data_IF_594106177919
#
_entry.id   IF_594106177919
#
_cell.length_a   1.000
_cell.length_b   1.000
_cell.length_c   1.000
_cell.angle_alpha   90.00
_cell.angle_beta   90.00
_cell.angle_gamma   90.00
#
_symmetry.space_group_name_H-M   'P 1'
#
loop_
_entity.id
_entity.type
_entity.pdbx_description
1 polymer ?
#
# COMPACT_ATOMS: atom_id res chain seq x y z
N UNK A 1 -9.21 51.25 23.87
CA UNK A 1 -8.51 51.01 21.85
C UNK A 1 -8.42 49.87 21.48
N UNK A 2 -8.71 49.54 20.60
CA UNK A 2 -9.47 47.52 20.28
C UNK A 2 -8.06 47.49 19.98
N UNK A 3 -7.47 46.63 21.19
CA UNK A 3 -5.95 46.20 20.92
C UNK A 3 -5.71 45.44 19.57
N UNK A 4 -6.38 44.74 18.88
CA UNK A 4 -6.19 43.86 17.88
C UNK A 4 -6.16 45.04 16.66
N UNK A 5 -6.16 46.29 16.52
CA UNK A 5 -5.28 47.24 15.25
C UNK A 5 -3.55 46.89 15.96
N UNK A 6 -3.21 46.60 16.55
CA UNK A 6 -1.77 46.93 16.91
C UNK A 6 -1.10 45.35 15.66
N UNK A 7 -2.16 44.72 15.21
CA UNK A 7 -1.56 43.54 14.46
C UNK A 7 -1.48 43.95 12.98
N UNK A 8 0.06 43.42 12.21
CA UNK A 8 0.32 44.19 10.99
C UNK A 8 -1.00 43.67 9.99
N UNK A 9 -0.93 44.51 8.79
CA UNK A 9 -1.39 44.37 7.81
C UNK A 9 -1.18 43.17 7.06
N UNK A 10 -1.76 42.51 6.47
CA UNK A 10 -0.68 41.15 5.58
C UNK A 10 0.53 42.11 4.61
N UNK A 11 0.15 43.06 3.67
CA UNK A 11 1.11 43.61 2.80
C UNK A 11 2.33 44.11 3.72
N UNK A 12 2.30 44.39 5.10
CA UNK A 12 3.13 45.34 5.84
C UNK A 12 4.30 43.41 6.25
N UNK A 13 3.91 42.84 6.57
CA UNK A 13 4.17 41.30 6.61
C UNK A 13 4.63 41.17 5.21
N UNK A 14 4.28 40.94 4.43
CA UNK A 14 4.64 40.51 2.83
C UNK A 14 5.71 41.27 2.52
N UNK A 15 6.03 42.82 2.87
CA UNK A 15 6.64 43.27 2.67
C UNK A 15 8.44 43.41 3.37
N UNK A 16 8.15 42.64 4.23
CA UNK A 16 9.38 42.04 5.00
C UNK A 16 10.30 41.49 4.20
N UNK A 17 11.94 41.62 4.64
CA UNK A 17 12.66 41.10 3.45
C UNK A 17 12.71 39.25 3.85
N UNK A 18 12.55 39.26 5.07
CA UNK A 18 12.60 37.79 5.62
C UNK A 18 11.88 36.49 4.98
N UNK A 19 9.87 37.17 4.75
CA UNK A 19 9.07 36.83 4.02
C UNK A 19 9.22 37.15 2.47
N UNK A 20 9.98 38.04 2.17
CA UNK A 20 10.00 38.52 0.57
C UNK A 20 10.71 37.09 0.35
N UNK A 21 11.70 36.65 0.67
CA UNK A 21 12.95 35.62 0.72
C UNK A 21 12.25 34.04 1.29
N UNK A 22 10.94 33.66 1.58
CA UNK A 22 9.91 32.88 1.60
C UNK A 22 8.92 33.03 0.32
N UNK A 23 8.91 34.28 0.04
CA UNK A 23 8.03 34.29 -1.53
C UNK A 23 8.50 33.68 -2.60
N UNK A 24 9.96 34.04 -2.51
CA UNK A 24 10.74 33.55 -3.52
C UNK A 24 11.17 31.95 -3.56
N UNK A 25 11.34 31.58 -2.27
CA UNK A 25 11.81 30.00 -1.88
C UNK A 25 10.17 29.39 -2.34
N UNK A 26 9.06 29.63 -2.07
CA UNK A 26 8.13 28.65 -1.67
C UNK A 26 6.76 29.56 -2.49
N UNK A 27 7.13 30.58 -3.33
CA UNK A 27 5.72 31.08 -4.10
C UNK A 27 4.78 32.10 -3.08
N UNK A 28 4.62 33.13 -4.33
CA UNK A 28 3.71 34.10 -3.28
C UNK A 28 2.34 33.76 -2.26
N UNK A 29 1.16 33.12 -3.35
CA UNK A 29 0.25 32.36 -3.22
C UNK A 29 0.43 31.70 -1.62
N UNK A 30 1.45 31.02 -1.30
CA UNK A 30 1.44 29.81 0.00
C UNK A 30 1.71 31.14 1.01
N UNK A 31 3.09 31.80 0.68
CA UNK A 31 3.02 32.11 1.59
C UNK A 31 1.85 33.72 1.87
N UNK A 32 1.32 34.13 1.38
CA UNK A 32 0.20 35.23 1.63
C UNK A 32 -0.97 34.56 2.02
N UNK A 33 -1.14 32.78 1.98
CA UNK A 33 -1.89 32.04 2.85
C UNK A 33 -1.61 31.90 3.96
N UNK A 34 -0.07 31.56 4.29
CA UNK A 34 0.03 31.14 5.65
C UNK A 34 0.08 32.71 6.53
N UNK A 35 0.60 33.87 6.08
CA UNK A 35 0.56 34.98 6.29
C UNK A 35 -0.97 35.35 7.00
N UNK A 36 -1.84 35.11 6.20
CA UNK A 36 -3.43 35.05 6.53
C UNK A 36 -4.06 34.28 7.53
N UNK A 37 -3.59 33.08 8.12
CA UNK A 37 -3.54 31.89 8.69
C UNK A 37 -2.84 32.27 10.36
N UNK A 38 -1.69 32.90 9.92
CA UNK A 38 -0.94 33.41 11.32
C UNK A 38 -1.90 34.72 12.17
N UNK A 39 -1.75 35.49 11.23
CA UNK A 39 -2.72 36.62 11.47
C UNK A 39 -3.66 36.33 11.67
N UNK A 40 -4.70 35.14 11.20
CA UNK A 40 -6.09 34.89 11.94
C UNK A 40 -5.85 34.27 13.47
N UNK A 41 -5.33 33.40 13.68
CA UNK A 41 -4.99 32.20 14.72
C UNK A 41 -4.86 33.65 15.68
N UNK A 42 -3.70 34.54 15.72
CA UNK A 42 -2.94 35.44 16.76
C UNK A 42 -4.36 36.65 16.97
N UNK A 43 -5.44 36.69 15.75
CA UNK A 43 -6.26 37.31 16.47
C UNK A 43 -7.52 36.49 17.51
N UNK A 44 -7.63 35.56 16.83
CA UNK A 44 -8.60 34.69 18.07
C UNK A 44 -7.76 34.42 19.21
N UNK A 45 -6.60 33.87 19.27
CA UNK A 45 -5.58 33.63 20.78
C UNK A 45 -6.06 35.43 21.52
N UNK A 46 -5.86 36.14 20.65
CA UNK A 46 -6.26 37.43 21.42
C UNK A 46 -7.10 38.43 21.67
N UNK A 47 -8.06 37.81 20.87
CA UNK A 47 -9.40 37.51 21.78
C UNK A 47 -10.03 36.81 22.94
N UNK A 48 -8.92 35.48 23.07
CA UNK A 48 -9.55 34.50 24.22
C UNK A 48 -7.97 35.03 25.30
N UNK A 49 -7.83 36.56 25.22
CA UNK A 49 -6.61 37.00 26.38
C UNK A 49 -5.29 36.57 26.33
N UNK A 50 -4.94 36.19 25.30
CA UNK A 50 -3.18 35.76 24.87
C UNK A 50 -2.80 37.68 24.87
N UNK A 51 -1.63 37.66 25.00
CA UNK A 51 -0.91 38.73 24.39
C UNK A 51 -1.14 38.73 22.98
N UNK A 52 -0.82 40.02 22.07
CA UNK A 52 -0.45 40.19 20.86
C UNK A 52 1.22 39.75 20.68
N UNK A 53 1.09 38.95 19.55
CA UNK A 53 2.75 38.44 19.22
C UNK A 53 2.95 40.06 18.41
N UNK A 54 4.48 40.24 18.47
CA UNK A 54 5.44 41.34 18.08
C UNK A 54 5.02 40.99 16.32
N UNK A 55 5.61 41.83 15.41
CA UNK A 55 5.64 41.56 14.22
C UNK A 55 6.86 40.06 13.81
N UNK A 56 7.79 40.22 14.84
CA UNK A 56 8.96 39.37 14.83
C UNK A 56 8.86 37.80 14.77
N UNK A 57 8.08 38.05 15.96
CA UNK A 57 7.48 36.59 15.89
C UNK A 57 6.36 36.05 14.99
N UNK A 58 5.66 36.74 14.48
CA UNK A 58 4.63 36.45 13.47
C UNK A 58 5.85 36.35 12.14
N UNK A 59 6.44 37.10 12.06
CA UNK A 59 7.68 36.27 10.99
C UNK A 59 8.14 35.43 10.98
N UNK A 60 8.35 34.80 12.03
CA UNK A 60 9.30 33.68 12.78
C UNK A 60 8.19 32.34 12.61
N UNK A 61 6.65 32.38 13.42
CA UNK A 61 5.77 31.77 12.74
C UNK A 61 5.47 31.53 11.34
N UNK A 62 5.58 32.43 10.65
CA UNK A 62 5.17 32.71 9.14
C UNK A 62 6.17 31.48 8.50
N UNK A 63 7.66 31.57 8.99
CA UNK A 63 8.42 31.01 8.43
C UNK A 63 8.61 29.27 8.93
N UNK A 64 8.46 29.46 10.31
CA UNK A 64 7.84 28.19 10.26
C UNK A 64 7.17 26.84 10.22
N UNK A 65 5.85 27.75 9.72
CA UNK A 65 4.95 27.16 8.79
C UNK A 65 5.38 27.01 7.11
N UNK A 66 6.00 27.86 7.07
CA UNK A 66 6.59 27.75 5.25
C UNK A 66 7.24 26.67 5.33
N UNK A 67 8.40 26.34 5.74
CA UNK A 67 9.40 25.39 6.12
C UNK A 67 8.27 24.07 6.66
N UNK A 68 7.68 23.40 7.45
CA UNK A 68 6.52 22.47 7.95
C UNK A 68 5.92 22.47 6.75
N UNK A 69 5.11 23.27 5.70
CA UNK A 69 4.58 23.10 4.73
C UNK A 69 5.35 22.54 3.37
N UNK A 70 6.70 22.85 3.36
CA UNK A 70 8.10 22.49 2.15
C UNK A 70 8.34 21.47 2.77
N UNK A 71 7.85 20.78 3.88
CA UNK A 71 8.60 19.64 3.97
C UNK A 71 7.61 18.17 3.66
N UNK A 72 8.26 17.62 2.59
CA UNK A 72 7.69 16.43 2.19
C UNK A 72 6.74 15.10 3.64
N UNK A 73 5.64 15.15 3.37
CA UNK A 73 4.97 14.40 4.75
C UNK A 73 5.90 12.87 4.75
N UNK A 74 6.20 12.19 3.00
CA UNK A 74 6.56 10.99 2.93
C UNK A 74 7.88 11.31 3.10
N UNK A 75 9.07 10.69 3.91
CA UNK A 75 10.63 10.53 4.25
C UNK A 75 11.47 9.50 4.65
N UNK A 76 12.52 9.55 4.19
CA UNK A 76 13.27 8.43 5.14
C UNK A 76 13.48 8.52 6.67
N UNK A 77 13.35 7.31 7.49
CA UNK A 77 13.43 7.09 9.13
C UNK A 77 14.19 6.13 9.19
N UNK A 78 14.61 6.25 10.59
CA UNK A 78 15.58 5.32 10.89
C UNK A 78 14.75 3.95 11.58
N UNK A 79 15.13 2.96 11.20
CA UNK A 79 13.53 1.64 11.50
C UNK A 79 15.10 1.18 12.97
N UNK A 80 14.37 1.76 13.70
CA UNK A 80 14.99 1.27 15.05
C UNK A 80 14.34 -0.34 15.73
N UNK A 81 12.97 -0.49 14.89
CA UNK A 81 12.22 -1.32 15.57
C UNK A 81 12.84 -2.95 15.35
N UNK A 82 14.17 -3.24 15.20
CA UNK A 82 14.56 -4.77 14.84
C UNK A 82 13.67 -5.45 13.66
N UNK A 83 12.53 -4.54 13.31
CA UNK A 83 11.66 -5.03 12.38
C UNK A 83 11.72 -5.22 11.08
N UNK A 84 12.58 -6.30 10.18
CA UNK A 84 12.84 -6.05 8.51
C UNK A 84 11.82 -6.32 7.67
N UNK A 85 10.55 -6.65 7.40
CA UNK A 85 9.02 -6.24 6.66
C UNK A 85 8.49 -5.50 7.03
N UNK A 86 8.84 -4.25 7.54
CA UNK A 86 7.97 -3.57 8.76
C UNK A 86 6.80 -2.63 7.52
N UNK A 87 5.61 -3.29 8.05
CA UNK A 87 4.67 -2.91 6.79
C UNK A 87 4.34 -0.85 7.04
N UNK A 88 4.40 -0.67 8.12
CA UNK A 88 4.39 0.99 7.86
C UNK A 88 5.34 1.24 7.44
N UNK A 89 6.83 1.21 7.41
CA UNK A 89 7.59 1.67 6.77
C UNK A 89 8.04 1.62 5.46
N UNK A 90 7.01 0.62 4.78
CA UNK A 90 7.33 0.60 3.79
C UNK A 90 7.53 -1.21 3.05
N UNK A 91 7.69 -1.78 3.81
CA UNK A 91 8.11 -3.38 3.95
C UNK A 91 9.66 -3.53 3.32
N UNK A 92 10.64 -3.80 2.14
CA UNK A 92 11.53 -4.57 2.04
C UNK A 92 11.77 -3.06 1.40
N UNK A 93 13.55 -2.85 1.46
CA UNK A 93 14.16 -1.47 1.36
C UNK A 93 14.39 -2.82 -0.39
N UNK A 94 15.03 -1.49 -1.26
CA UNK A 94 15.21 -1.86 -2.72
C UNK A 94 17.03 -1.91 -2.37
N UNK A 95 17.39 -2.84 -3.30
CA UNK A 95 18.82 -2.65 -3.59
C UNK A 95 19.68 -1.48 -4.44
N UNK A 96 20.91 -1.01 -4.39
CA UNK A 96 21.19 0.10 -5.25
C UNK A 96 20.75 -0.25 -6.66
N UNK A 97 21.25 -1.19 -7.28
CA UNK A 97 20.82 -1.99 -8.70
C UNK A 97 19.78 -1.50 -8.83
N UNK A 98 18.42 -2.08 -8.07
CA UNK A 98 17.03 -2.43 -8.38
C UNK A 98 16.44 -0.66 -8.55
N UNK A 99 17.56 0.50 -7.30
CA UNK A 99 17.31 1.74 -7.56
C UNK A 99 17.78 2.39 -8.80
N UNK A 100 18.87 1.97 -8.89
CA UNK A 100 19.57 2.55 -10.22
C UNK A 100 18.74 2.39 -11.99
N UNK A 101 18.27 0.98 -11.90
CA UNK A 101 16.70 0.99 -12.61
C UNK A 101 15.95 1.54 -12.59
N UNK A 102 15.18 1.72 -11.53
CA UNK A 102 14.41 2.49 -11.38
C UNK A 102 14.45 4.21 -11.63
N UNK A 103 15.75 4.56 -11.25
CA UNK A 103 16.49 5.80 -11.85
C UNK A 103 16.02 6.26 -13.35
N UNK A 104 16.79 5.20 -14.14
CA UNK A 104 17.37 5.21 -15.38
C UNK A 104 15.64 4.97 -16.45
N UNK A 105 14.64 4.23 -15.68
CA UNK A 105 13.01 3.93 -15.99
C UNK A 105 12.42 5.45 -16.53
N UNK A 106 12.24 6.02 -14.95
CA UNK A 106 12.19 7.70 -14.57
C UNK A 106 12.54 8.32 -15.60
N UNK A 107 13.50 8.41 -15.81
CA UNK A 107 14.48 9.71 -16.75
C UNK A 107 14.19 9.39 -18.11
N UNK A 108 13.99 8.43 -18.63
CA UNK A 108 13.79 8.06 -20.08
C UNK A 108 12.55 7.15 -20.47
N UNK A 109 12.55 7.87 -21.78
CA UNK A 109 10.96 6.66 -22.24
C UNK A 109 12.06 5.43 -22.05
N UNK A 110 11.32 3.99 -22.11
CA UNK A 110 11.48 2.67 -22.05
C UNK A 110 10.80 1.66 -23.29
N UNK A 111 11.10 0.97 -23.48
CA UNK A 111 10.45 0.16 -24.08
C UNK A 111 10.15 -1.01 -23.39
N UNK A 112 8.77 -0.33 -23.06
CA UNK A 112 7.23 -1.23 -21.96
C UNK A 112 6.62 -1.89 -22.73
N UNK A 113 6.06 -1.10 -23.52
CA UNK A 113 5.43 -2.47 -24.55
C UNK A 113 5.50 -1.95 -25.92
N UNK A 114 7.22 -1.81 -26.22
CA UNK A 114 7.76 -2.30 -27.57
C UNK A 114 8.49 -2.58 -27.70
N UNK A 115 8.71 -3.64 -28.81
CA UNK A 115 9.25 -4.41 -29.18
C UNK A 115 10.59 -4.09 -30.29
N UNK A 116 12.07 -4.11 -29.60
CA UNK A 116 12.88 -3.50 -30.55
C UNK A 116 13.37 -4.34 -31.71
N UNK A 117 12.94 -5.50 -31.65
CA UNK A 117 14.29 -6.32 -33.02
C UNK A 117 12.38 -6.42 -33.79
N UNK A 118 10.99 -6.27 -33.68
CA UNK A 118 10.39 -6.28 -34.51
C UNK A 118 9.73 -4.81 -35.47
N UNK A 119 9.97 -3.59 -33.98
CA UNK A 119 9.86 -2.30 -34.45
C UNK A 119 7.93 -2.09 -33.38
N UNK A 120 7.75 -2.98 -33.48
CA UNK A 120 6.27 -3.37 -33.21
C UNK A 120 6.03 -3.09 -31.65
N UNK A 121 4.84 -3.40 -31.48
CA UNK A 121 4.13 -3.46 -30.22
C UNK A 121 4.42 -4.28 -29.48
N UNK A 122 5.07 -4.87 -28.30
CA UNK A 122 5.49 -5.79 -27.37
C UNK A 122 4.03 -5.99 -26.37
N UNK A 123 4.59 -6.85 -25.62
CA UNK A 123 3.91 -7.22 -24.16
C UNK A 123 4.75 -6.97 -22.96
N UNK A 124 4.16 -6.33 -21.87
CA UNK A 124 5.28 -5.97 -20.93
C UNK A 124 5.79 -7.01 -20.16
N UNK A 125 4.89 -7.96 -20.10
CA UNK A 125 5.05 -9.03 -19.26
C UNK A 125 6.24 -10.02 -19.40
N UNK A 126 6.26 -9.90 -21.13
CA UNK A 126 7.65 -11.14 -21.58
C UNK A 126 8.76 -10.62 -20.90
N UNK A 127 8.93 -9.15 -20.39
CA UNK A 127 10.19 -8.85 -19.30
C UNK A 127 10.50 -9.36 -18.59
N UNK A 128 9.78 -9.97 -17.65
CA UNK A 128 9.66 -10.49 -16.34
C UNK A 128 9.38 -11.79 -16.18
N UNK A 129 7.98 -12.10 -17.05
CA UNK A 129 8.05 -13.74 -17.36
C UNK A 129 9.00 -14.94 -17.53
N UNK A 130 10.10 -14.40 -18.37
CA UNK A 130 10.79 -15.92 -18.76
C UNK A 130 11.40 -16.14 -17.56
N UNK A 131 12.00 -14.77 -17.04
CA UNK A 131 12.66 -14.64 -15.28
C UNK A 131 12.04 -15.50 -14.52
N UNK A 132 10.59 -15.68 -14.40
CA UNK A 132 9.68 -15.96 -12.99
C UNK A 132 9.80 -17.27 -13.53
N UNK A 133 9.29 -17.96 -14.62
CA UNK A 133 9.32 -19.60 -14.94
C UNK A 133 10.84 -20.05 -14.69
N UNK A 134 11.56 -19.54 -14.93
CA UNK A 134 12.98 -20.19 -14.33
C UNK A 134 13.78 -19.92 -13.18
N UNK A 135 12.96 -19.22 -12.10
CA UNK A 135 13.28 -19.34 -10.92
C UNK A 135 12.57 -20.11 -10.02
N UNK A 136 11.09 -19.86 -10.54
CA UNK A 136 10.13 -21.28 -10.04
C UNK A 136 10.06 -22.99 -10.62
N UNK A 137 10.43 -22.74 -11.95
CA UNK A 137 9.68 -24.00 -12.87
C UNK A 137 8.57 -23.85 -13.19
N UNK A 138 8.08 -22.71 -13.48
CA UNK A 138 6.39 -22.86 -14.06
C UNK A 138 6.53 -22.70 -14.50
N UNK A 139 5.33 -23.10 -15.63
CA UNK A 139 5.24 -23.29 -17.34
C UNK A 139 4.71 -21.91 -17.86
N UNK A 140 4.22 -20.99 -16.97
CA UNK A 140 3.96 -19.47 -17.09
C UNK A 140 4.00 -18.57 -15.88
N UNK A 141 4.16 -17.36 -16.35
CA UNK A 141 4.26 -16.51 -14.98
C UNK A 141 3.15 -15.34 -15.85
N UNK A 142 2.77 -14.39 -14.66
CA UNK A 142 1.83 -13.11 -14.93
C UNK A 142 2.23 -11.87 -13.63
N UNK A 143 2.24 -10.81 -13.49
CA UNK A 143 2.99 -9.60 -12.67
C UNK A 143 1.65 -8.88 -12.56
N UNK A 144 1.12 -8.94 -11.85
CA UNK A 144 -0.16 -8.06 -11.34
C UNK A 144 0.40 -6.60 -9.64
N UNK A 145 -0.18 -6.05 -9.86
CA UNK A 145 0.18 -4.49 -8.73
C UNK A 145 0.24 -5.29 -7.56
N UNK A 146 -0.46 -6.46 -6.85
CA UNK A 146 -0.08 -7.09 -5.79
C UNK A 146 -0.54 -7.98 -5.37
N UNK A 147 -0.27 -9.23 -4.91
CA UNK A 147 -0.98 -10.30 -4.27
C UNK A 147 -3.01 -10.17 -3.87
N UNK A 148 -3.08 -8.83 -3.43
CA UNK A 148 -4.70 -8.78 -3.42
C UNK A 148 -5.09 -9.48 -4.93
N UNK A 149 -4.61 -8.37 -5.61
CA UNK A 149 -5.24 -8.37 -7.21
C UNK A 149 -4.98 -9.48 -7.78
N UNK A 150 -3.66 -10.60 -7.12
CA UNK A 150 -3.34 -11.55 -8.03
C UNK A 150 -5.06 -12.92 -7.51
N UNK A 151 -4.76 -12.61 -6.00
CA UNK A 151 -6.09 -13.90 -5.59
C UNK A 151 -7.36 -13.26 -6.23
N UNK A 152 -7.46 -11.80 -6.22
CA UNK A 152 -8.56 -11.75 -6.84
C UNK A 152 -8.89 -11.75 -8.36
N UNK A 153 -7.98 -11.54 -9.15
CA UNK A 153 -8.01 -12.69 -10.42
C UNK A 153 -7.52 -13.49 -10.84
N UNK A 154 -7.35 -14.60 -10.02
CA UNK A 154 -7.11 -15.93 -10.07
C UNK A 154 -8.80 -16.41 -9.45
N UNK A 155 -9.34 -16.42 -8.35
CA UNK A 155 -10.71 -16.22 -8.45
C UNK A 155 -11.79 -15.53 -9.01
N UNK A 156 -11.65 -14.60 -9.99
CA UNK A 156 -12.64 -14.68 -10.74
C UNK A 156 -12.31 -14.96 -11.75
N UNK A 157 -11.12 -15.36 -12.54
CA UNK A 157 -11.11 -16.40 -13.36
C UNK A 157 -11.62 -17.57 -13.85
N UNK A 158 -10.49 -18.35 -12.34
CA UNK A 158 -11.10 -20.02 -12.27
C UNK A 158 -12.39 -20.25 -11.60
N UNK A 159 -13.09 -19.25 -10.52
CA UNK A 159 -13.68 -19.69 -9.57
C UNK A 159 -14.98 -18.50 -9.57
N UNK A 160 -15.11 -17.70 -10.90
CA UNK A 160 -16.68 -17.07 -11.11
C UNK A 160 -18.13 -18.06 -10.70
N UNK A 161 -18.67 -17.41 -9.68
CA UNK A 161 -19.64 -18.36 -9.41
C UNK A 161 -19.65 -19.21 -9.07
N UNK A 162 -18.92 -19.91 -9.02
CA UNK A 162 -18.04 -21.39 -8.31
C UNK A 162 -17.80 -21.64 -6.71
N UNK A 163 -17.62 -22.89 -6.23
CA UNK A 163 -17.25 -23.24 -5.14
C UNK A 163 -15.80 -23.45 -4.83
N UNK A 164 -15.00 -22.66 -3.89
CA UNK A 164 -13.70 -22.77 -3.43
C UNK A 164 -13.48 -23.11 -2.01
N UNK A 165 -12.76 -24.30 -1.82
CA UNK A 165 -12.73 -24.68 -0.37
C UNK A 165 -11.98 -24.41 0.55
N UNK A 166 -11.75 -24.03 1.53
CA UNK A 166 -10.54 -23.02 1.94
C UNK A 166 -10.87 -23.86 3.43
N UNK A 167 -9.61 -24.16 4.51
CA UNK A 167 -9.56 -24.25 5.90
C UNK A 167 -9.91 -23.09 6.10
N UNK A 168 -10.82 -22.92 7.42
CA UNK A 168 -11.76 -22.17 8.40
C UNK A 168 -10.42 -21.54 8.92
N UNK A 169 -9.09 -22.07 9.60
CA UNK A 169 -8.14 -21.32 10.19
C UNK A 169 -7.25 -20.69 9.12
N UNK A 170 -7.37 -20.80 7.73
CA UNK A 170 -6.52 -19.90 6.84
C UNK A 170 -7.96 -18.39 6.47
N UNK A 171 -8.94 -18.30 7.12
CA UNK A 171 -9.37 -17.06 6.92
C UNK A 171 -9.28 -16.03 6.83
N UNK A 172 -7.73 -15.64 7.50
CA UNK A 172 -6.65 -14.50 7.61
C UNK A 172 -7.49 -12.73 7.39
N UNK A 173 -6.99 -11.86 7.70
CA UNK A 173 -6.80 -10.69 7.80
C UNK A 173 -5.51 -10.40 7.93
N UNK A 174 -5.07 -9.21 6.45
CA UNK A 174 -3.77 -8.73 6.57
C UNK A 174 -4.02 -7.00 6.62
N UNK A 175 -2.91 -6.11 7.44
CA UNK A 175 -2.99 -5.11 7.57
C UNK A 175 -4.28 -4.90 7.80
N UNK A 176 -4.98 -3.99 6.83
CA UNK A 176 -6.44 -3.50 7.99
C UNK A 176 -7.12 -3.26 7.03
N UNK A 177 -7.82 -3.70 5.98
CA UNK A 177 -8.33 -4.03 5.15
C UNK A 177 -8.28 -5.30 4.29
N UNK A 178 -7.46 -5.70 3.70
CA UNK A 178 -7.56 -7.42 3.43
C UNK A 178 -7.90 -8.38 3.98
N UNK A 179 -9.02 -8.81 3.71
CA UNK A 179 -9.95 -10.07 4.04
C UNK A 179 -10.15 -10.95 3.38
N UNK A 180 -9.44 -12.39 3.39
CA UNK A 180 -9.68 -13.53 2.68
C UNK A 180 -10.83 -13.85 1.88
N UNK A 181 -12.22 -13.94 3.25
CA UNK A 181 -13.58 -14.19 2.79
C UNK A 181 -14.25 -12.94 2.25
N UNK A 182 -13.57 -11.85 2.60
CA UNK A 182 -14.32 -10.50 1.40
C UNK A 182 -13.73 -10.53 -0.11
N UNK A 183 -12.74 -10.46 -0.22
CA UNK A 183 -11.95 -10.70 -1.61
C UNK A 183 -12.63 -11.67 -2.30
N UNK A 184 -13.01 -13.07 -1.72
CA UNK A 184 -13.38 -14.08 -2.18
C UNK A 184 -15.36 -13.77 -2.96
N UNK A 185 -15.83 -12.92 -2.22
CA UNK A 185 -17.10 -12.71 -2.25
C UNK A 185 -16.78 -11.58 -3.27
N UNK A 186 -16.59 -10.76 -3.14
CA UNK A 186 -16.05 -9.57 -4.44
C UNK A 186 -15.83 -10.24 -5.61
N UNK A 187 -14.69 -11.15 -5.92
CA UNK A 187 -14.03 -11.82 -6.73
C UNK A 187 -15.20 -12.72 -7.21
N UNK A 188 -16.30 -12.88 -6.98
CA UNK A 188 -17.64 -13.77 -7.29
C UNK A 188 -17.55 -15.43 -7.05
N UNK A 189 -16.54 -15.78 -5.99
CA UNK A 189 -16.18 -17.30 -5.82
C UNK A 189 -17.12 -17.23 -4.25
N UNK A 190 -17.67 -18.06 -4.33
CA UNK A 190 -18.43 -18.60 -3.26
C UNK A 190 -17.36 -19.61 -2.45
N UNK A 191 -16.86 -18.96 -1.44
CA UNK A 191 -15.98 -19.85 0.08
C UNK A 191 -17.04 -20.54 0.84
N UNK A 192 -16.40 -21.91 0.05
CA UNK A 192 -16.63 -22.87 1.51
C UNK A 192 -15.57 -23.38 2.14
N UNK A 193 -15.83 -23.10 3.33
CA UNK A 193 -14.95 -23.04 5.07
C UNK A 193 -15.40 -24.55 5.40
N UNK A 194 -13.87 -25.47 5.47
CA UNK A 194 -14.06 -26.62 6.27
C UNK A 194 -13.01 -26.84 7.29
N UNK A 195 -13.31 -27.73 8.16
CA UNK A 195 -12.25 -28.03 9.05
C UNK A 195 -13.28 -26.70 10.76
N UNK A 196 -11.81 -26.75 11.14
CA UNK A 196 -11.82 -25.76 12.22
C UNK A 196 -10.46 -24.58 12.33
N UNK A 197 -10.56 -24.19 12.95
CA UNK A 197 -9.69 -22.58 13.46
C UNK A 197 -8.41 -23.06 13.36
N UNK A 198 -8.11 -24.46 14.55
CA UNK A 198 -7.05 -24.82 14.73
C UNK A 198 -6.73 -26.22 14.08
N UNK A 199 -7.60 -26.75 13.64
CA UNK A 199 -7.47 -28.29 13.05
C UNK A 199 -8.07 -28.53 11.75
N UNK A 200 -7.69 -28.74 10.17
CA UNK A 200 -8.38 -28.81 9.09
C UNK A 200 -7.34 -30.27 8.60
N UNK A 201 -8.43 -31.69 8.51
CA UNK A 201 -7.75 -32.59 8.25
C UNK A 201 -7.45 -32.85 6.74
N UNK A 202 -7.28 -33.48 6.04
CA UNK A 202 -7.92 -33.66 4.68
C UNK A 202 -9.06 -33.92 4.30
N UNK A 203 -9.31 -34.99 4.92
CA UNK A 203 -10.73 -35.59 4.73
C UNK A 203 -12.27 -34.69 4.89
N UNK A 204 -12.03 -32.97 5.59
CA UNK A 204 -12.46 -32.04 5.46
C UNK A 204 -12.57 -31.37 3.96
N UNK A 205 -11.63 -31.71 3.66
CA UNK A 205 -11.93 -31.41 1.69
C UNK A 205 -12.35 -31.71 1.42
N UNK A 206 -12.39 -33.17 1.28
CA UNK A 206 -12.59 -34.16 0.58
C UNK A 206 -13.89 -34.30 0.48
N UNK A 207 -14.71 -34.86 1.94
CA UNK A 207 -16.35 -34.55 1.86
C UNK A 207 -16.63 -33.14 1.77
N UNK A 208 -16.41 -32.21 1.29
CA UNK A 208 -17.07 -31.19 0.88
C UNK A 208 -16.92 -30.83 -0.58
N UNK A 209 -16.25 -31.49 -1.33
CA UNK A 209 -16.05 -31.26 -2.59
C UNK A 209 -17.33 -31.70 -3.73
N UNK A 210 -17.91 -30.78 -4.23
CA UNK A 210 -19.23 -30.85 -5.12
C UNK A 210 -19.09 -30.63 -6.71
N UNK A 211 -20.27 -30.90 -7.06
CA UNK A 211 -19.75 -30.60 -9.16
C UNK A 211 -19.53 -29.34 -9.07
N UNK A 212 -20.03 -28.24 -8.04
CA UNK A 212 -19.27 -26.96 -8.43
C UNK A 212 -18.25 -26.46 -8.23
N UNK A 213 -17.21 -27.63 -7.12
CA UNK A 213 -16.33 -27.12 -6.69
C UNK A 213 -15.51 -26.97 -8.07
N UNK A 214 -14.76 -25.47 -7.91
CA UNK A 214 -13.74 -24.76 -8.93
C UNK A 214 -12.31 -24.93 -8.79
N UNK A 215 -11.71 -25.18 -7.21
CA UNK A 215 -10.67 -25.46 -6.45
C UNK A 215 -10.68 -25.74 -5.43
N UNK A 216 -9.38 -26.10 -4.54
CA UNK A 216 -8.85 -26.07 -3.54
C UNK A 216 -8.18 -24.98 -3.26
N UNK A 217 -8.24 -24.29 -1.97
CA UNK A 217 -6.76 -23.26 -1.95
C UNK A 217 -6.82 -22.87 -0.29
N UNK A 218 -4.90 -22.78 -0.32
CA UNK A 218 -4.28 -23.17 1.08
C UNK A 218 -4.25 -21.22 1.10
N UNK A 219 -4.10 -20.84 2.22
CA UNK A 219 -3.69 -19.72 2.44
C UNK A 219 -2.61 -19.76 3.68
N UNK A 220 -1.34 -19.47 3.29
CA UNK A 220 -0.35 -19.24 4.13
C UNK A 220 -1.04 -18.04 5.78
N UNK A 221 -0.71 -18.40 6.92
CA UNK A 221 -0.69 -17.40 7.67
C UNK A 221 0.53 -16.28 7.74
N UNK A 222 0.70 -15.54 7.34
CA UNK A 222 1.76 -14.70 7.29
C UNK A 222 1.67 -13.48 8.31
N UNK A 223 0.92 -13.18 9.00
CA UNK A 223 1.34 -12.48 10.06
C UNK A 223 0.74 -12.92 11.32
N UNK A 224 0.49 -14.01 11.82
CA UNK A 224 0.16 -14.98 13.28
C UNK A 224 0.61 -16.22 12.99
N UNK A 225 0.79 -17.14 13.94
CA UNK A 225 1.06 -18.05 14.80
C UNK A 225 -0.29 -18.57 15.31
N UNK A 226 -0.59 -20.26 15.01
CA UNK A 226 -1.55 -20.58 15.91
C UNK A 226 -0.75 -21.85 16.80
N UNK A 227 -0.63 -21.79 18.19
CA UNK A 227 -0.10 -22.94 18.64
C UNK A 227 -0.80 -23.47 19.43
N UNK A 228 -0.19 -24.74 19.99
CA UNK A 228 -1.01 -25.70 20.74
C UNK A 228 -1.36 -26.83 20.12
N UNK A 229 -3.24 -27.54 20.19
CA UNK A 229 -3.66 -28.89 19.57
C UNK A 229 -4.17 -28.27 18.60
N UNK A 230 -2.58 -28.31 17.32
CA UNK A 230 -3.13 -27.82 15.82
C UNK A 230 -2.69 -28.47 14.62
N UNK A 231 -3.05 -28.48 13.79
CA UNK A 231 -3.44 -29.50 12.62
C UNK A 231 -3.48 -28.50 11.16
N UNK A 232 -2.67 -28.58 9.93
CA UNK A 232 -2.79 -28.02 8.84
C UNK A 232 -2.69 -29.65 7.80
N UNK A 233 -3.43 -29.37 6.79
CA UNK A 233 -3.02 -30.43 6.13
C UNK A 233 -1.83 -29.79 4.72
N UNK A 234 -0.87 -30.76 4.35
CA UNK A 234 0.14 -30.49 3.81
C UNK A 234 -0.35 -30.22 2.69
N UNK A 235 0.19 -28.97 1.87
CA UNK A 235 0.31 -28.81 0.27
C UNK A 235 0.38 -29.72 -0.86
N UNK A 236 1.56 -30.51 -0.35
CA UNK A 236 1.28 -31.81 -1.24
C UNK A 236 0.32 -32.99 -1.27
N UNK A 237 -0.02 -33.30 -0.09
CA UNK A 237 -1.16 -33.73 0.12
C UNK A 237 -3.00 -32.91 -0.92
N UNK A 238 -2.92 -31.96 -0.07
CA UNK A 238 -4.25 -31.29 -0.86
C UNK A 238 -3.98 -31.32 -2.50
N UNK A 239 -3.12 -30.86 -2.83
CA UNK A 239 -2.55 -30.67 -4.76
C UNK A 239 -2.90 -32.42 -5.25
N UNK A 240 -2.79 -33.13 -4.57
CA UNK A 240 -2.73 -35.01 -4.50
C UNK A 240 -4.35 -35.17 -4.71
N UNK A 241 -5.13 -34.23 -4.16
CA UNK A 241 -6.26 -34.35 -4.03
C UNK A 241 -7.47 -34.11 -5.17
N UNK A 242 -6.63 -32.71 -4.92
CA UNK A 242 -7.14 -31.61 -6.29
C UNK A 242 -7.06 -32.28 -7.21
N UNK A 243 -5.86 -32.86 -7.73
CA UNK A 243 -5.67 -33.11 -9.35
C UNK A 243 -6.48 -35.08 -9.57
N UNK A 244 -7.06 -35.48 -8.24
CA UNK A 244 -7.26 -36.34 -8.22
C UNK A 244 -8.98 -36.13 -8.52
N UNK A 245 -9.65 -35.20 -8.73
CA UNK A 245 -11.34 -34.92 -9.07
C UNK A 245 -10.59 -33.41 -10.17
N UNK A 246 -9.56 -33.01 -10.88
CA UNK A 246 -9.53 -32.78 -11.99
C UNK A 246 -9.34 -30.87 -12.12
N UNK A 247 -9.34 -30.98 -10.30
CA UNK A 247 -9.50 -29.59 -10.04
C UNK A 247 -7.63 -28.49 -9.85
N UNK A 248 -7.42 -27.40 -10.33
CA UNK A 248 -6.79 -27.24 -9.64
C UNK A 248 -6.40 -26.29 -7.89
N UNK A 249 -5.20 -26.41 -7.65
CA UNK A 249 -4.71 -26.10 -6.14
C UNK A 249 -3.92 -24.59 -6.09
#
# INVERSE_FOLDING_TARGET
MNPLSQLPSVDRLLSDATVASLIDLHGRAVITQLVRTVLADAREAARAGTPLPDAASLIATVGAGATAQATPRLRPVFNLTGTVLHTNLGRAPLPEEAIAAMVAAARSPCALEYDIETGGRGDRDDIVSELLCELTGAEAATVVNNNAAAVFLLLNTLALKKEVIVSRGELIEIGGAFRVPDIMKRAGAKLVEVGTTNRTHLKDFDEALTPRTAMLMKIHASNYAIEGFTHAVPESELATLAHAHGLPF
#
